data_IF_496325542656
#
_entry.id   IF_496325542656
#
_cell.length_a   1.000
_cell.length_b   1.000
_cell.length_c   1.000
_cell.angle_alpha   90.00
_cell.angle_beta   90.00
_cell.angle_gamma   90.00
#
_symmetry.space_group_name_H-M   'P 1'
#
loop_
_entity.id
_entity.type
_entity.pdbx_description
1 polymer ?
#
# COMPACT_ATOMS: atom_id res chain seq x y z
N UNK A 1 28.90 -19.59 -6.20
CA UNK A 1 27.36 -19.83 -6.15
C UNK A 1 26.88 -18.41 -5.01
N UNK A 2 27.44 -18.47 -4.11
CA UNK A 2 26.47 -17.01 -3.06
C UNK A 2 26.48 -15.83 -3.75
N UNK A 3 27.75 -15.23 -4.77
CA UNK A 3 27.49 -14.19 -5.11
C UNK A 3 26.12 -13.77 -6.41
N UNK A 4 25.97 -15.32 -6.88
CA UNK A 4 24.73 -14.74 -7.87
C UNK A 4 23.35 -14.68 -7.16
N UNK A 5 23.43 -16.23 -6.12
CA UNK A 5 22.52 -16.01 -5.29
C UNK A 5 21.97 -14.26 -4.74
N UNK A 6 23.07 -13.42 -4.19
CA UNK A 6 23.02 -12.46 -3.50
C UNK A 6 22.52 -11.52 -4.61
N UNK A 7 23.47 -11.57 -6.28
CA UNK A 7 22.78 -10.48 -6.90
C UNK A 7 21.22 -11.30 -7.26
N UNK A 8 20.54 -12.44 -7.72
CA UNK A 8 19.60 -12.06 -7.63
C UNK A 8 18.56 -11.66 -6.30
N UNK A 9 19.21 -11.33 -5.67
CA UNK A 9 18.34 -11.15 -4.03
C UNK A 9 17.89 -9.45 -4.32
N UNK A 10 19.30 -8.81 -4.59
CA UNK A 10 19.63 -7.57 -5.00
C UNK A 10 18.72 -7.13 -6.28
N UNK A 11 19.14 -7.64 -7.29
CA UNK A 11 17.99 -7.68 -8.40
C UNK A 11 16.39 -7.49 -7.93
N UNK A 12 16.03 -8.81 -7.12
CA UNK A 12 14.69 -8.65 -6.15
C UNK A 12 14.26 -8.01 -5.99
N UNK A 13 15.02 -7.49 -4.71
CA UNK A 13 14.30 -5.89 -4.28
C UNK A 13 14.06 -4.95 -5.14
N UNK A 14 15.18 -4.75 -6.01
CA UNK A 14 15.08 -3.43 -7.00
C UNK A 14 14.00 -3.52 -7.55
N UNK A 15 13.61 -5.32 -8.31
CA UNK A 15 11.94 -4.97 -9.15
C UNK A 15 11.08 -5.19 -7.93
N UNK A 16 11.11 -5.79 -6.73
CA UNK A 16 9.99 -5.45 -5.45
C UNK A 16 9.97 -4.04 -5.44
N UNK A 17 10.91 -3.04 -5.02
CA UNK A 17 10.39 -2.05 -5.11
C UNK A 17 9.99 -1.32 -5.88
N UNK A 18 10.59 -1.47 -7.39
CA UNK A 18 10.31 -1.05 -8.79
C UNK A 18 8.20 -1.54 -9.00
N UNK A 19 8.17 -2.57 -9.08
CA UNK A 19 6.50 -2.88 -8.97
C UNK A 19 5.87 -2.66 -8.19
N UNK A 20 6.27 -2.69 -7.27
CA UNK A 20 5.71 -2.20 -5.76
C UNK A 20 4.59 -0.25 -6.01
N UNK A 21 5.90 0.23 -6.40
CA UNK A 21 5.73 1.65 -7.07
C UNK A 21 5.14 1.88 -8.23
N UNK A 22 4.93 0.55 -9.08
CA UNK A 22 4.16 0.81 -10.48
C UNK A 22 2.79 -0.31 -10.05
N UNK A 23 2.32 -0.42 -9.19
CA UNK A 23 1.81 -0.36 -8.58
C UNK A 23 0.53 0.08 -8.02
N UNK A 24 1.12 0.98 -7.46
CA UNK A 24 0.88 1.97 -6.07
C UNK A 24 0.87 3.17 -7.31
N UNK A 25 1.17 3.29 -7.84
CA UNK A 25 0.90 4.25 -9.31
C UNK A 25 -0.50 3.79 -9.83
N UNK A 26 -1.19 3.30 -10.00
CA UNK A 26 -2.38 2.72 -10.77
C UNK A 26 -3.89 3.33 -9.41
N UNK A 27 -3.41 3.57 -8.25
CA UNK A 27 -3.87 4.43 -7.01
C UNK A 27 -3.49 4.96 -6.44
N UNK A 28 -1.96 5.59 -6.67
CA UNK A 28 -1.45 6.42 -6.36
C UNK A 28 -2.14 7.50 -5.84
N UNK A 29 -2.89 8.19 -7.06
CA UNK A 29 -3.92 9.38 -6.73
C UNK A 29 -5.25 9.24 -4.99
N UNK A 30 -5.60 7.76 -4.77
CA UNK A 30 -6.23 8.01 -4.03
C UNK A 30 -5.39 7.39 -2.50
N UNK A 31 -3.98 7.71 -2.71
CA UNK A 31 -3.22 7.70 -1.66
C UNK A 31 -2.70 9.27 -1.88
N UNK A 32 -2.62 9.34 -2.20
CA UNK A 32 -1.81 11.48 -2.53
C UNK A 32 -3.13 11.81 -2.38
N UNK A 33 -3.96 11.78 -2.29
CA UNK A 33 -5.49 12.88 -1.76
C UNK A 33 -6.28 11.95 -1.23
N UNK A 34 -6.42 12.75 0.32
CA UNK A 34 -6.80 11.89 1.26
C UNK A 34 -8.58 11.97 1.11
N UNK A 35 -9.05 12.98 0.54
CA UNK A 35 -10.47 12.93 -0.27
C UNK A 35 -10.68 12.43 -0.68
N UNK A 36 -9.90 11.81 -2.20
CA UNK A 36 -10.23 10.62 -2.93
C UNK A 36 -10.38 9.25 -2.12
N UNK A 37 -9.74 8.60 -1.10
CA UNK A 37 -9.22 7.80 -0.09
C UNK A 37 -10.97 7.84 0.66
N UNK A 38 -11.20 9.11 1.10
CA UNK A 38 -12.57 9.09 1.83
C UNK A 38 -13.58 8.75 1.18
N UNK A 39 -14.17 9.52 -0.20
CA UNK A 39 -15.10 9.52 -0.72
C UNK A 39 -15.41 8.51 -1.55
N UNK A 40 -14.02 7.92 -2.23
CA UNK A 40 -14.00 6.56 -2.87
C UNK A 40 -13.50 5.79 -2.27
N UNK A 41 -13.70 5.39 -0.91
CA UNK A 41 -13.26 4.47 0.06
C UNK A 41 -13.19 2.69 -0.49
N UNK A 42 -14.29 2.59 -1.28
CA UNK A 42 -14.25 1.03 -1.50
C UNK A 42 -13.28 1.06 -2.96
N UNK A 43 -12.99 1.69 -3.59
CA UNK A 43 -11.96 1.82 -4.92
C UNK A 43 -10.46 1.65 -4.46
N UNK A 44 -10.41 2.61 -3.35
CA UNK A 44 -9.03 2.61 -2.25
C UNK A 44 -8.75 1.55 -1.87
N UNK A 45 -9.89 0.66 -0.87
CA UNK A 45 -10.07 -0.75 -0.07
C UNK A 45 -9.76 -1.60 -1.42
N UNK A 46 -10.28 -1.77 -2.29
CA UNK A 46 -9.82 -3.01 -3.51
C UNK A 46 -8.31 -2.45 -3.76
N UNK A 47 -7.81 -1.58 -4.60
CA UNK A 47 -6.81 -1.11 -4.32
C UNK A 47 -5.54 -1.42 -4.10
N UNK A 48 -5.60 -1.28 -2.85
CA UNK A 48 -4.59 -1.50 -1.75
C UNK A 48 -4.57 -2.95 -1.73
N UNK A 49 -5.83 -3.28 -1.51
CA UNK A 49 -6.02 -5.03 -0.93
C UNK A 49 -5.29 -5.57 -2.59
N UNK A 50 -5.77 -5.51 -3.46
CA UNK A 50 -5.03 -6.26 -4.60
C UNK A 50 -3.78 -6.12 -4.53
N UNK A 51 -3.34 -4.88 -4.62
CA UNK A 51 -1.66 -4.56 -4.72
C UNK A 51 -0.86 -5.32 -3.47
N UNK A 52 -1.65 -5.33 -2.67
CA UNK A 52 -0.88 -5.97 -1.47
C UNK A 52 -0.42 -7.86 -1.28
N UNK A 53 -1.84 -8.37 -1.50
CA UNK A 53 -2.02 -9.58 -2.05
C UNK A 53 -1.19 -10.39 -3.30
N UNK A 54 -1.68 -9.76 -4.22
CA UNK A 54 -0.33 -9.66 -5.73
C UNK A 54 0.68 -9.79 -5.28
N UNK A 55 1.19 -8.58 -5.02
CA UNK A 55 2.89 -8.45 -4.92
C UNK A 55 3.99 -9.25 -3.87
N UNK A 56 2.97 -8.98 -2.65
CA UNK A 56 2.79 -10.45 -1.41
C UNK A 56 3.41 -11.51 -1.35
N UNK A 57 1.74 -12.34 -2.10
CA UNK A 57 1.99 -13.42 -2.78
C UNK A 57 2.81 -13.88 -3.14
N UNK A 58 3.21 -13.21 -4.82
CA UNK A 58 4.25 -13.43 -5.71
C UNK A 58 5.96 -13.78 -4.49
N UNK A 59 6.07 -12.62 -4.04
CA UNK A 59 7.52 -12.90 -3.20
C UNK A 59 7.72 -13.40 -2.52
N UNK A 60 6.23 -13.49 -1.34
CA UNK A 60 6.45 -15.10 -0.41
C UNK A 60 6.63 -16.19 -1.01
N UNK A 61 6.01 -16.52 -2.33
CA UNK A 61 5.70 -18.14 -2.85
C UNK A 61 7.35 -17.92 -3.36
N UNK A 62 7.70 -16.83 -4.48
CA UNK A 62 9.24 -17.06 -4.79
C UNK A 62 10.16 -17.28 -4.02
N UNK A 63 9.67 -16.49 -2.62
CA UNK A 63 11.46 -16.64 -1.60
C UNK A 63 11.13 -17.99 -0.26
N UNK A 64 10.02 -18.59 -0.14
CA UNK A 64 9.69 -19.50 0.56
C UNK A 64 9.85 -19.37 1.95
N UNK A 65 9.88 -17.68 2.57
CA UNK A 65 10.36 -17.86 3.62
C UNK A 65 9.72 -16.88 4.43
N UNK A 66 8.77 -16.87 5.85
CA UNK A 66 7.67 -16.51 6.24
C UNK A 66 8.09 -14.98 6.37
N UNK A 67 7.73 -14.20 6.46
CA UNK A 67 8.03 -12.69 6.69
C UNK A 67 8.47 -11.88 5.64
N UNK A 68 8.48 -12.16 4.20
CA UNK A 68 8.19 -11.84 2.89
C UNK A 68 7.25 -10.87 3.26
N UNK A 69 5.76 -11.20 3.31
CA UNK A 69 5.26 -10.12 3.16
C UNK A 69 4.53 -8.93 3.72
N UNK A 70 5.46 -9.21 5.11
CA UNK A 70 5.61 -8.01 6.03
C UNK A 70 6.72 -7.24 5.73
N UNK A 71 7.39 -7.95 5.01
CA UNK A 71 9.46 -7.14 4.68
C UNK A 71 8.36 -6.70 3.01
N UNK A 72 7.94 -6.84 2.16
CA UNK A 72 7.08 -6.02 0.77
C UNK A 72 6.48 -4.31 1.71
N UNK A 73 5.18 -4.92 2.68
CA UNK A 73 4.43 -3.98 3.29
C UNK A 73 5.45 -2.77 4.09
N UNK A 74 6.82 -3.31 4.58
CA UNK A 74 7.74 -2.48 5.10
C UNK A 74 8.30 -1.37 4.43
N UNK A 75 8.51 -1.81 2.91
CA UNK A 75 8.74 -1.60 2.10
C UNK A 75 8.08 -0.22 1.41
N UNK A 76 6.95 -0.75 1.05
CA UNK A 76 6.02 0.08 0.87
C UNK A 76 5.37 1.49 1.99
N UNK A 77 5.56 1.00 2.76
CA UNK A 77 5.82 2.20 4.14
C UNK A 77 6.47 2.91 3.94
N UNK A 78 7.64 2.57 4.18
CA UNK A 78 8.91 3.80 4.14
C UNK A 78 8.86 4.34 2.70
N UNK A 79 8.40 4.02 1.57
CA UNK A 79 8.22 4.69 0.30
C UNK A 79 7.65 6.10 0.01
N UNK A 80 6.20 5.45 0.53
CA UNK A 80 4.74 6.43 1.17
C UNK A 80 5.46 7.54 1.81
N UNK A 81 6.07 7.22 3.72
CA UNK A 81 6.72 8.09 4.66
C UNK A 81 7.64 9.02 3.55
N UNK A 82 8.47 8.63 2.58
CA UNK A 82 9.26 9.41 2.09
C UNK A 82 8.76 10.16 0.98
N UNK A 83 7.55 10.15 0.79
CA UNK A 83 6.78 10.71 -0.61
C UNK A 83 5.97 11.51 0.13
N UNK A 84 5.17 11.43 1.76
CA UNK A 84 4.67 12.60 2.11
C UNK A 84 5.63 13.20 2.96
N UNK A 85 6.91 13.21 3.43
CA UNK A 85 8.24 14.01 3.62
C UNK A 85 8.32 15.24 2.37
N UNK A 86 8.40 14.42 1.30
CA UNK A 86 8.83 15.25 0.07
C UNK A 86 7.65 16.49 0.03
N UNK A 87 6.77 15.91 -0.22
CA UNK A 87 5.47 17.13 -0.17
C UNK A 87 5.15 18.24 0.74
N UNK A 88 5.47 17.17 1.93
CA UNK A 88 5.19 18.57 3.19
C UNK A 88 6.32 19.39 3.05
N UNK A 89 7.33 19.60 2.65
CA UNK A 89 8.72 20.24 2.13
C UNK A 89 8.60 20.90 1.01
N UNK A 90 7.53 20.65 0.38
CA UNK A 90 6.70 21.64 -0.90
C UNK A 90 5.90 22.48 -0.31
N UNK A 91 5.40 22.50 0.71
CA UNK A 91 4.36 23.17 1.35
C UNK A 91 2.86 22.86 1.65
N UNK A 92 2.67 21.62 1.03
CA UNK A 92 1.50 20.92 1.53
C UNK A 92 1.28 20.48 2.60
N UNK A 93 -0.23 20.23 3.36
CA UNK A 93 -0.29 20.17 4.11
C UNK A 93 0.03 18.41 4.77
N UNK A 94 0.44 18.08 6.07
CA UNK A 94 0.80 16.51 6.95
C UNK A 94 -0.55 15.77 6.11
N UNK A 95 -1.63 16.14 5.76
CA UNK A 95 -2.91 15.29 5.62
C UNK A 95 -3.29 15.61 4.39
N UNK A 96 -2.58 15.78 3.71
CA UNK A 96 -2.70 16.11 1.91
C UNK A 96 -2.55 14.34 1.70
N UNK A 97 -1.71 13.52 1.97
CA UNK A 97 -0.89 12.30 1.64
C UNK A 97 -1.62 11.25 3.08
N UNK A 98 -2.24 10.30 2.55
CA UNK A 98 -2.78 9.10 3.16
C UNK A 98 -1.78 8.36 3.36
N UNK A 99 -1.66 7.64 4.45
CA UNK A 99 -0.14 6.40 4.88
C UNK A 99 -1.34 5.11 4.89
N UNK A 100 -1.27 4.36 4.00
CA UNK A 100 -2.43 3.39 4.19
C UNK A 100 -1.88 2.59 5.46
N UNK A 101 -2.37 1.45 6.09
CA UNK A 101 -1.65 1.01 7.12
C UNK A 101 -1.63 -0.81 6.43
N UNK A 102 -0.64 -1.28 5.83
CA UNK A 102 -0.21 -2.46 5.27
C UNK A 102 0.52 -3.75 6.28
N UNK A 103 0.75 -3.23 7.39
CA UNK A 103 1.75 -3.90 7.74
C UNK A 103 0.83 -5.21 8.65
N UNK A 104 -0.41 -4.95 9.55
CA UNK A 104 -0.93 -5.78 10.19
C UNK A 104 -1.76 -7.01 9.19
N UNK A 105 -2.09 -6.70 8.03
CA UNK A 105 -2.54 -7.77 6.95
C UNK A 105 -1.62 -8.18 6.53
N UNK A 106 -0.51 -7.12 6.38
CA UNK A 106 0.93 -8.13 5.84
C UNK A 106 1.41 -9.67 6.81
N UNK A 107 1.32 -9.05 7.91
CA UNK A 107 1.65 -10.12 8.94
C UNK A 107 0.64 -11.38 8.96
N UNK A 108 -1.06 -11.30 9.09
CA UNK A 108 -1.71 -12.35 8.35
C UNK A 108 -1.27 -13.27 7.88
N UNK A 109 -1.33 -12.64 6.41
CA UNK A 109 -0.10 -13.20 4.84
C UNK A 109 0.49 -14.17 5.78
N UNK A 110 1.52 -13.56 6.05
CA UNK A 110 2.55 -14.56 6.69
C UNK A 110 2.16 -15.34 7.18
N UNK A 111 1.58 -15.41 8.76
CA UNK A 111 1.14 -16.44 9.37
C UNK A 111 0.31 -17.41 9.02
N UNK A 112 -0.58 -16.72 7.59
CA UNK A 112 -1.13 -18.38 7.16
C UNK A 112 -0.28 -18.96 6.14
N UNK A 113 0.69 -18.28 5.92
CA UNK A 113 1.76 -19.53 4.96
C UNK A 113 2.41 -20.34 5.84
N UNK A 114 3.10 -19.57 7.11
CA UNK A 114 3.00 -20.24 8.26
C UNK A 114 2.77 -21.48 8.27
N UNK A 115 1.52 -21.11 8.73
CA UNK A 115 0.43 -22.46 9.74
C UNK A 115 0.44 -22.95 8.40
N UNK A 116 -0.27 -22.92 7.26
CA UNK A 116 -0.12 -23.87 6.36
C UNK A 116 1.06 -24.69 5.93
N UNK A 117 1.87 -24.57 6.19
CA UNK A 117 3.19 -25.32 5.90
C UNK A 117 3.07 -25.06 4.36
N UNK A 118 3.23 -23.52 3.92
CA UNK A 118 4.32 -23.40 3.18
C UNK A 118 3.06 -23.84 2.18
N UNK A 119 1.73 -23.62 1.78
CA UNK A 119 0.46 -24.34 1.11
C UNK A 119 0.27 -22.62 -0.56
N UNK A 120 1.24 -22.89 -1.24
CA UNK A 120 0.64 -21.70 -2.46
C UNK A 120 -1.12 -21.61 -2.25
N UNK A 121 -1.80 -22.40 -2.39
CA UNK A 121 -2.81 -22.28 -2.69
C UNK A 121 -4.08 -22.00 -1.24
N UNK A 122 -3.67 -22.64 -0.39
CA UNK A 122 -4.18 -22.02 1.05
C UNK A 122 -3.37 -20.87 0.95
N UNK A 123 -2.76 -20.19 0.80
CA UNK A 123 -2.04 -18.87 1.21
C UNK A 123 -2.95 -17.53 0.50
N UNK A 124 -3.06 -18.02 -0.83
CA UNK A 124 -4.24 -17.25 -1.79
C UNK A 124 -5.76 -17.06 -1.39
N UNK A 125 -6.10 -18.54 -0.42
CA UNK A 125 -7.56 -18.89 -0.34
C UNK A 125 -8.04 -17.98 1.02
N UNK A 126 -7.22 -18.50 1.95
CA UNK A 126 -7.29 -18.22 3.53
C UNK A 126 -6.79 -16.62 3.65
N UNK A 127 -5.12 -16.68 2.95
CA UNK A 127 -4.54 -15.15 3.30
C UNK A 127 -5.12 -14.07 2.69
N UNK A 128 -5.63 -14.42 1.72
CA UNK A 128 -6.49 -13.48 0.30
C UNK A 128 -7.36 -12.97 0.99
N UNK A 129 -8.28 -13.65 1.54
CA UNK A 129 -9.56 -13.63 2.34
C UNK A 129 -9.22 -12.66 3.69
N UNK A 130 -8.24 -12.79 4.38
CA UNK A 130 -8.00 -12.54 5.50
C UNK A 130 -7.61 -10.89 5.46
N UNK A 131 -6.47 -10.93 4.14
CA UNK A 131 -6.02 -9.33 3.84
C UNK A 131 -7.03 -8.40 3.61
N UNK A 132 -7.83 -9.25 2.88
CA UNK A 132 -9.24 -8.34 1.92
C UNK A 132 -10.05 -8.16 3.33
N UNK A 133 -10.56 -8.81 4.44
CA UNK A 133 -11.43 -8.24 5.26
C UNK A 133 -10.33 -7.51 5.95
N UNK A 134 -9.46 -7.61 6.83
CA UNK A 134 -8.03 -6.91 7.48
C UNK A 134 -7.75 -5.24 6.96
N UNK A 135 -7.21 -5.57 5.78
CA UNK A 135 -6.81 -4.41 4.96
C UNK A 135 -7.54 -2.74 5.22
N UNK A 136 -8.90 -3.02 4.67
CA UNK A 136 -10.01 -2.51 4.28
C UNK A 136 -10.57 -1.44 6.20
N UNK A 137 -10.68 -2.52 6.74
CA UNK A 137 -10.48 -2.45 8.23
C UNK A 137 -9.53 -1.40 8.68
N UNK A 138 -8.36 -1.67 9.02
CA UNK A 138 -6.92 -0.51 9.53
C UNK A 138 -7.04 0.13 8.85
N UNK A 139 -7.64 0.48 7.14
CA UNK A 139 -7.11 1.80 6.88
C UNK A 139 -8.43 2.44 6.87
N UNK A 140 -9.38 1.90 7.36
CA UNK A 140 -10.61 3.00 7.97
C UNK A 140 -10.37 3.64 8.91
N UNK A 141 -9.88 2.79 10.02
CA UNK A 141 -9.60 3.40 11.59
C UNK A 141 -8.74 4.55 11.61
N UNK A 142 -7.37 4.55 10.88
CA UNK A 142 -6.89 5.57 10.50
C UNK A 142 -6.98 5.98 9.35
N UNK A 143 -8.06 6.71 8.39
CA UNK A 143 -8.71 7.89 7.57
C UNK A 143 -9.54 8.64 8.91
N UNK A 144 -10.43 7.71 10.00
CA UNK A 144 -11.08 8.56 10.74
C UNK A 144 -10.53 9.15 11.53
N UNK A 145 -9.25 9.12 11.52
CA UNK A 145 -8.10 9.81 12.38
C UNK A 145 -7.43 11.01 11.60
N UNK A 146 -7.78 11.23 10.47
CA UNK A 146 -7.10 12.75 9.78
C UNK A 146 -8.05 13.84 10.00
N UNK A 147 -7.28 14.74 9.57
CA UNK A 147 -8.54 16.33 9.77
C UNK A 147 -9.43 16.28 9.08
N UNK A 148 -10.62 16.60 8.19
CA UNK A 148 -11.60 16.83 7.41
C UNK A 148 -10.66 16.69 6.01
N UNK A 149 -10.73 15.68 4.99
CA UNK A 149 -10.15 15.25 4.13
C UNK A 149 -10.68 16.29 2.92
N UNK A 150 -11.59 17.05 3.45
CA UNK A 150 -12.83 17.95 2.45
C UNK A 150 -12.83 19.07 2.32
N UNK A 151 -12.35 19.83 3.68
CA UNK A 151 -11.94 20.82 3.91
C UNK A 151 -10.28 21.26 3.73
N UNK A 152 -9.43 20.22 3.48
CA UNK A 152 -8.24 20.19 3.19
C UNK A 152 -8.06 20.56 1.54
N UNK A 153 -9.04 19.83 0.79
CA UNK A 153 -9.17 19.30 -0.76
C UNK A 153 -9.69 20.76 -1.20
N UNK A 154 -10.57 21.52 -0.60
CA UNK A 154 -10.65 23.48 -0.64
C UNK A 154 -10.01 24.19 -0.41
N UNK A 155 -8.93 23.69 0.39
CA UNK A 155 -8.12 24.67 1.06
C UNK A 155 -6.89 24.64 0.28
N UNK A 156 -6.16 24.01 -0.16
CA UNK A 156 -5.11 23.86 -0.89
C UNK A 156 -5.39 23.43 -2.57
N UNK A 157 -5.24 24.14 -3.25
CA UNK A 157 -5.66 23.98 -4.80
C UNK A 157 -4.57 22.83 -5.20
N UNK A 158 -4.63 22.36 -6.09
CA UNK A 158 -4.24 21.41 -7.15
C UNK A 158 -3.67 21.66 -8.55
N UNK A 159 -2.82 22.26 -8.86
CA UNK A 159 -2.46 23.08 -10.08
C UNK A 159 -1.98 21.99 -10.99
N UNK A 160 -2.10 21.06 -11.12
CA UNK A 160 -1.89 19.77 -12.02
C UNK A 160 -3.28 18.54 -12.11
N UNK A 161 -4.06 19.11 -11.47
CA UNK A 161 -5.47 18.68 -11.88
C UNK A 161 -6.45 19.32 -12.91
N UNK A 162 -7.07 18.64 -13.82
CA UNK A 162 -8.01 19.17 -14.60
C UNK A 162 -9.06 19.97 -13.91
N UNK A 163 -9.57 20.63 -14.09
CA UNK A 163 -11.03 21.44 -13.41
C UNK A 163 -12.09 20.50 -12.91
N UNK A 164 -12.19 19.85 -13.75
CA UNK A 164 -13.29 18.62 -13.49
C UNK A 164 -13.32 17.68 -12.46
N UNK A 165 -11.89 17.47 -12.39
CA UNK A 165 -11.08 16.96 -11.23
C UNK A 165 -10.98 17.56 -9.80
N UNK A 166 -11.06 19.04 -9.90
CA UNK A 166 -10.85 19.47 -8.50
C UNK A 166 -11.98 19.69 -7.73
N UNK A 167 -12.46 19.38 -6.98
CA UNK A 167 -13.41 19.53 -6.14
C UNK A 167 -14.36 20.71 -6.25
N UNK A 168 -15.57 20.63 -5.81
CA UNK A 168 -16.17 21.71 -6.47
C UNK A 168 -17.17 22.31 -4.95
N UNK A 169 -17.34 23.25 -4.25
CA UNK A 169 -17.81 23.51 -2.92
C UNK A 169 -20.04 23.41 -3.39
#
# INVERSE_FOLDING_TARGET
MVWLRRCTHYLFIVVVGVNSTLLTINAGDYIFYTDWAWTSYTVFSISQTLMLIVGATYYLTFTGVPGTATYYALIMTVYTWVAKAAWFSLGYPYDFIVTPVWLPSAMLLDLVYWATKKNKHSLILFGGVLVGMSLPLFNMVNLITVADPLETAFKYPRPTLPPYMTPIE
#
